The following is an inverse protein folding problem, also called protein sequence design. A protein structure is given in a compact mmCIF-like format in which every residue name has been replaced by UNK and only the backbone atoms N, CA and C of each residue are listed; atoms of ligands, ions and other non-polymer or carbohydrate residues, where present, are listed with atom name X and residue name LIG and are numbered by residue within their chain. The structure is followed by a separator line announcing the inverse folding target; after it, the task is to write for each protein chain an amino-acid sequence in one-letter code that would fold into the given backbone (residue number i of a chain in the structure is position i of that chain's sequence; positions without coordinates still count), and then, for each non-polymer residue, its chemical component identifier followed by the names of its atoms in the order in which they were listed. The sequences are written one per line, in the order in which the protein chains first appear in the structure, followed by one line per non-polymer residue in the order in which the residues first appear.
data_IF_318567586480
#
_entry.id   IF_318567586480
#
_cell.length_a   1.000
_cell.length_b   1.000
_cell.length_c   1.000
_cell.angle_alpha   90.00
_cell.angle_beta   90.00
_cell.angle_gamma   90.00
#
_symmetry.space_group_name_H-M   'P 1'
#
loop_
_entity.id
_entity.type
_entity.pdbx_description
1 polymer ?
#
# COMPACT_ATOMS: atom_id res chain seq x y z
N UNK A 1 7.14 7.15 -31.77
CA UNK A 1 6.12 7.77 -31.99
C UNK A 1 5.64 8.79 -30.77
N UNK A 2 5.54 9.51 -30.89
CA UNK A 2 4.96 10.43 -29.68
C UNK A 2 3.71 10.45 -29.47
N UNK A 3 3.08 9.83 -28.09
CA UNK A 3 1.09 9.64 -27.64
C UNK A 3 1.50 11.02 -26.76
N UNK A 4 0.09 11.78 -26.94
CA UNK A 4 -0.36 13.19 -26.39
C UNK A 4 -1.45 12.74 -25.45
N UNK A 5 -1.58 12.60 -23.63
CA UNK A 5 -2.58 12.48 -23.42
C UNK A 5 -2.84 13.53 -22.74
N UNK A 6 -4.91 14.49 -23.01
CA UNK A 6 -5.27 15.50 -22.49
C UNK A 6 -6.07 15.22 -21.03
N UNK A 7 -5.26 15.70 -20.04
CA UNK A 7 -6.01 15.27 -18.80
C UNK A 7 -6.78 16.82 -18.52
N UNK A 8 -7.86 16.39 -17.85
CA UNK A 8 -9.01 17.66 -17.18
C UNK A 8 -8.72 17.77 -15.78
N UNK A 9 -8.33 18.53 -15.14
CA UNK A 9 -7.96 18.62 -13.94
C UNK A 9 -8.82 19.75 -13.09
N UNK A 10 -9.07 19.57 -11.52
CA UNK A 10 -9.41 20.90 -11.06
C UNK A 10 -8.31 22.17 -11.31
N UNK A 11 -8.91 23.28 -11.63
CA UNK A 11 -8.32 24.27 -11.72
C UNK A 11 -7.19 24.83 -10.71
N UNK A 12 -7.86 24.49 -9.21
CA UNK A 12 -6.73 24.91 -8.03
C UNK A 12 -5.30 23.78 -7.91
N UNK A 13 -5.79 22.70 -8.25
CA UNK A 13 -4.61 21.23 -9.19
C UNK A 13 -3.78 22.13 -9.70
N UNK A 14 -4.58 22.57 -10.52
CA UNK A 14 -3.51 23.13 -11.85
C UNK A 14 -2.83 24.24 -11.92
N UNK A 15 -2.59 25.27 -10.66
CA UNK A 15 -2.49 26.40 -10.46
C UNK A 15 -1.20 26.08 -9.47
N UNK A 16 -1.48 25.01 -8.86
CA UNK A 16 -0.63 24.26 -7.41
C UNK A 16 0.76 23.70 -8.49
N UNK A 17 0.02 23.06 -9.41
CA UNK A 17 1.22 21.99 -9.82
C UNK A 17 2.19 23.32 -11.18
N UNK A 18 1.46 24.23 -11.73
CA UNK A 18 2.15 25.09 -12.17
C UNK A 18 2.88 26.08 -11.81
N UNK A 19 3.04 26.32 -10.43
CA UNK A 19 3.86 26.72 -9.58
C UNK A 19 5.01 26.05 -9.38
N UNK A 20 4.68 25.33 -9.08
CA UNK A 20 6.22 23.91 -8.62
C UNK A 20 6.39 24.06 -9.85
N UNK A 21 6.21 23.43 -10.90
CA UNK A 21 6.80 23.30 -12.29
C UNK A 21 7.95 24.28 -12.38
N UNK A 22 7.40 25.82 -12.16
CA UNK A 22 7.95 27.09 -12.60
C UNK A 22 9.36 27.30 -11.27
N UNK A 23 8.86 26.49 -9.83
CA UNK A 23 9.93 26.55 -9.20
C UNK A 23 11.18 26.13 -9.57
N UNK A 24 10.68 24.89 -10.30
CA UNK A 24 11.42 23.73 -10.52
C UNK A 24 11.72 24.03 -12.37
N UNK A 25 11.77 24.97 -12.70
CA UNK A 25 12.46 25.75 -14.10
C UNK A 25 11.80 24.60 -14.97
N UNK A 26 10.66 23.96 -15.26
CA UNK A 26 10.38 22.55 -15.87
C UNK A 26 8.78 23.50 -16.83
N UNK A 27 8.46 22.61 -17.54
CA UNK A 27 7.12 23.04 -18.17
C UNK A 27 6.15 22.27 -17.59
N UNK A 28 5.06 22.46 -17.03
CA UNK A 28 3.84 21.93 -16.95
C UNK A 28 3.92 20.88 -17.18
N UNK A 29 4.09 20.37 -18.09
CA UNK A 29 4.15 19.20 -19.36
C UNK A 29 5.09 18.24 -19.46
N UNK A 30 5.99 18.81 -18.53
CA UNK A 30 6.87 17.56 -18.06
C UNK A 30 7.54 17.67 -16.93
N UNK A 31 7.06 18.75 -16.06
CA UNK A 31 6.49 18.24 -14.68
C UNK A 31 5.75 17.11 -14.29
N UNK A 32 4.34 17.57 -14.88
CA UNK A 32 3.15 16.23 -15.19
C UNK A 32 3.59 14.93 -15.17
N UNK A 33 4.99 14.80 -16.13
CA UNK A 33 5.24 13.66 -16.80
C UNK A 33 6.25 13.12 -15.60
N UNK A 34 6.70 13.87 -15.15
CA UNK A 34 8.11 12.99 -14.38
C UNK A 34 7.26 12.86 -13.26
N UNK A 35 6.17 13.52 -12.45
CA UNK A 35 5.06 13.01 -11.34
C UNK A 35 4.87 11.62 -11.95
N UNK A 36 4.25 11.55 -13.12
CA UNK A 36 3.35 10.36 -13.74
C UNK A 36 4.41 8.98 -13.91
N UNK A 37 5.90 9.45 -14.24
CA UNK A 37 6.79 8.84 -14.59
C UNK A 37 7.20 7.69 -12.94
N UNK A 38 7.48 8.61 -12.44
CA UNK A 38 7.75 8.76 -10.61
C UNK A 38 6.94 7.81 -9.91
N UNK A 39 6.01 7.86 -10.55
CA UNK A 39 4.58 7.10 -9.96
C UNK A 39 4.94 5.67 -10.48
N UNK A 40 4.65 5.74 -11.60
CA UNK A 40 5.13 4.30 -12.43
C UNK A 40 6.44 3.53 -12.32
N UNK A 41 7.17 3.97 -11.92
CA UNK A 41 8.82 3.22 -11.56
C UNK A 41 8.45 3.17 -9.74
N UNK A 42 7.89 4.10 -9.23
CA UNK A 42 7.94 3.68 -7.60
C UNK A 42 7.02 2.24 -7.79
N UNK A 43 5.63 2.29 -8.26
CA UNK A 43 5.21 0.60 -8.45
C UNK A 43 6.09 0.18 -9.40
N UNK A 44 6.88 -0.28 -9.50
CA UNK A 44 8.21 -1.23 -10.44
C UNK A 44 8.92 -1.29 -9.73
N UNK A 45 9.32 -0.44 -8.70
CA UNK A 45 10.56 -0.63 -7.93
C UNK A 45 10.01 -1.44 -6.90
N UNK A 46 9.12 -2.50 -6.46
CA UNK A 46 8.99 -3.84 -5.28
C UNK A 46 10.39 -4.56 -5.76
N UNK A 47 11.15 -4.47 -7.15
CA UNK A 47 11.88 -5.93 -7.27
C UNK A 47 13.41 -5.10 -7.33
N UNK A 48 13.78 -3.98 -6.30
CA UNK A 48 15.09 -3.90 -6.03
C UNK A 48 15.64 -3.69 -4.37
N UNK A 49 16.36 -4.56 -4.09
CA UNK A 49 17.30 -4.19 -2.86
C UNK A 49 16.72 -2.78 -2.16
N UNK A 50 17.48 -2.46 -0.52
CA UNK A 50 16.71 -1.14 -0.16
C UNK A 50 17.69 -0.15 -0.63
N UNK A 51 17.44 0.41 -1.38
CA UNK A 51 18.31 1.77 -1.76
C UNK A 51 17.36 2.90 -1.21
N UNK A 52 17.52 3.41 -0.02
CA UNK A 52 17.84 4.69 0.79
C UNK A 52 17.22 5.63 0.16
N UNK A 53 15.89 5.63 0.77
CA UNK A 53 14.45 6.16 0.61
C UNK A 53 15.06 8.38 0.57
N UNK A 54 14.98 8.67 -0.39
CA UNK A 54 15.26 10.33 -0.48
C UNK A 54 14.88 10.65 0.69
N UNK A 55 16.09 10.98 1.37
CA UNK A 55 15.71 12.07 3.03
C UNK A 55 14.95 13.25 2.47
N UNK A 56 13.49 13.24 2.87
CA UNK A 56 12.24 14.15 2.62
C UNK A 56 12.75 14.74 3.83
N UNK A 57 13.55 16.82 3.42
CA UNK A 57 14.19 17.41 4.43
C UNK A 57 13.10 18.53 4.61
N UNK A 58 12.30 17.90 5.67
CA UNK A 58 11.94 17.98 6.89
C UNK A 58 12.26 17.54 7.68
N UNK A 59 12.94 18.68 8.66
CA UNK A 59 13.58 18.51 9.81
C UNK A 59 12.93 18.10 11.09
N UNK A 60 12.10 16.84 10.82
CA UNK A 60 11.26 16.51 12.06
C UNK A 60 11.24 14.79 12.27
N UNK A 61 11.92 14.37 13.07
CA UNK A 61 12.22 13.33 13.68
C UNK A 61 11.27 11.89 14.13
N UNK A 62 10.02 12.57 13.34
CA UNK A 62 8.74 11.61 13.63
C UNK A 62 8.43 10.92 12.78
N UNK A 63 9.15 9.24 12.76
CA UNK A 63 8.94 8.27 11.71
C UNK A 63 7.77 7.89 11.47
N UNK A 64 7.03 7.93 10.49
CA UNK A 64 5.29 7.95 10.26
C UNK A 64 5.08 6.79 10.28
N UNK A 65 4.28 5.95 11.15
CA UNK A 65 4.23 4.88 11.01
C UNK A 65 3.45 4.48 10.11
N UNK A 66 3.72 2.82 9.93
CA UNK A 66 3.26 2.50 8.14
C UNK A 66 1.74 2.84 7.73
N UNK A 67 1.08 2.74 9.46
CA UNK A 67 -0.57 2.67 8.89
C UNK A 67 -1.02 4.16 8.41
N UNK A 68 -0.60 5.36 8.82
CA UNK A 68 -0.66 6.02 7.90
C UNK A 68 -0.31 6.67 6.13
N UNK A 69 0.57 5.43 5.70
CA UNK A 69 1.12 5.48 4.52
C UNK A 69 -0.13 5.15 3.01
N UNK A 70 0.27 5.57 2.01
CA UNK A 70 -0.68 4.94 0.67
C UNK A 70 0.01 3.41 0.91
N UNK A 71 0.85 3.19 1.22
CA UNK A 71 1.13 1.18 1.20
C UNK A 71 0.53 0.69 2.15
N UNK A 72 -0.08 0.97 3.08
CA UNK A 72 -1.35 0.44 4.06
C UNK A 72 -2.62 0.91 3.52
N UNK A 73 -2.86 2.04 2.72
CA UNK A 73 -3.89 1.96 2.35
C UNK A 73 -4.43 0.95 1.08
N UNK A 74 -3.43 0.60 0.44
CA UNK A 74 -3.40 -0.03 -0.47
C UNK A 74 -3.63 -2.00 0.30
N UNK A 75 -3.03 -1.98 1.04
CA UNK A 75 -3.14 -3.41 2.12
C UNK A 75 -5.00 -3.33 2.47
N UNK A 76 -5.00 -2.49 3.19
CA UNK A 76 -6.59 -2.39 3.48
C UNK A 76 -7.40 -3.09 2.78
N UNK A 77 -7.28 -2.05 1.28
CA UNK A 77 -8.07 -2.23 0.20
C UNK A 77 -8.09 -3.39 -0.54
N UNK A 78 -7.28 -4.55 -0.82
CA UNK A 78 -6.93 -5.91 -0.29
C UNK A 78 -7.14 -6.77 0.53
N UNK A 79 -6.96 -6.44 1.73
CA UNK A 79 -7.54 -7.28 2.68
C UNK A 79 -9.30 -7.43 2.35
N UNK A 80 -9.92 -6.25 2.30
CA UNK A 80 -11.75 -6.44 2.54
C UNK A 80 -11.80 -6.58 0.85
N UNK A 81 -11.19 -6.61 -0.42
CA UNK A 81 -11.47 -7.21 -1.48
C UNK A 81 -10.87 -8.61 -1.16
N UNK A 82 -10.13 -9.16 -0.73
CA UNK A 82 -10.30 -11.03 -0.45
C UNK A 82 -11.35 -11.11 0.10
N UNK A 83 -12.19 -9.84 1.03
CA UNK A 83 -12.91 -10.77 2.26
C UNK A 83 -14.52 -10.88 1.90
N UNK A 84 -14.31 -9.84 0.26
CA UNK A 84 -15.71 -10.33 0.02
C UNK A 84 -15.65 -10.85 -1.20
N UNK A 85 -14.60 -11.33 -2.04
CA UNK A 85 -14.14 -11.92 -3.19
C UNK A 85 -13.26 -13.08 -2.83
N UNK A 86 -13.24 -14.15 -2.56
CA UNK A 86 -12.36 -15.13 -1.64
C UNK A 86 -11.23 -15.47 -3.26
N UNK A 87 -11.73 -15.20 -3.98
CA UNK A 87 -11.07 -16.62 -5.29
C UNK A 87 -9.79 -15.41 -5.69
N UNK A 88 -8.72 -15.69 -5.91
CA UNK A 88 -7.70 -15.30 -6.41
C UNK A 88 -7.02 -15.49 -7.49
N UNK A 89 -7.07 -14.54 -8.42
CA UNK A 89 -6.35 -14.25 -9.46
C UNK A 89 -5.39 -13.69 -9.90
N UNK A 90 -4.68 -13.08 -9.20
CA UNK A 90 -3.77 -11.89 -9.12
C UNK A 90 -2.37 -12.76 -9.54
N UNK A 91 -1.30 -12.04 -10.05
CA UNK A 91 -0.06 -12.77 -10.49
C UNK A 91 0.69 -12.55 -9.25
N UNK A 92 1.79 -13.79 -9.13
CA UNK A 92 2.05 -13.98 -8.15
C UNK A 92 3.05 -13.01 -7.43
N UNK A 93 3.60 -12.03 -8.45
CA UNK A 93 4.59 -10.72 -7.89
C UNK A 93 3.18 -9.68 -7.04
N UNK A 94 2.03 -9.99 -7.44
CA UNK A 94 1.33 -8.70 -6.97
C UNK A 94 1.50 -9.53 -5.18
N UNK A 95 0.77 -10.78 -5.44
CA UNK A 95 1.23 -11.01 -3.76
C UNK A 95 2.52 -11.06 -2.88
N UNK A 96 3.39 -10.87 -4.08
CA UNK A 96 4.89 -11.05 -3.02
C UNK A 96 4.89 -9.39 -2.49
N UNK A 97 4.45 -8.50 -3.77
CA UNK A 97 4.01 -6.90 -3.25
C UNK A 97 3.00 -6.94 -1.58
N UNK A 98 1.98 -7.96 -1.78
CA UNK A 98 0.94 -7.35 -0.43
C UNK A 98 2.10 -8.58 0.76
N UNK A 99 2.51 -9.52 0.58
CA UNK A 99 3.45 -9.98 1.29
C UNK A 99 4.43 -8.63 2.14
N UNK A 100 5.13 -8.06 1.23
CA UNK A 100 6.02 -7.16 1.60
C UNK A 100 5.21 -6.62 2.92
N UNK A 101 4.13 -5.64 2.47
CA UNK A 101 3.01 -4.97 2.74
C UNK A 101 2.39 -5.38 4.33
N UNK A 102 2.28 -6.73 4.83
CA UNK A 102 2.23 -7.18 5.77
C UNK A 102 2.98 -6.97 6.64
N UNK A 103 4.34 -7.52 6.09
CA UNK A 103 5.50 -7.42 6.84
C UNK A 103 5.95 -5.93 7.34
N UNK A 104 5.45 -4.98 6.93
CA UNK A 104 5.89 -3.86 7.18
C UNK A 104 4.22 -3.15 7.88
N UNK A 105 3.28 -3.75 8.04
CA UNK A 105 2.32 -3.96 9.29
C UNK A 105 3.04 -4.46 10.18
N UNK A 106 3.49 -5.27 10.05
CA UNK A 106 3.67 -6.05 12.10
C UNK A 106 4.88 -5.17 12.32
N UNK A 107 5.95 -4.90 11.87
CA UNK A 107 7.58 -4.41 12.20
C UNK A 107 7.47 -3.06 12.36
N UNK A 108 6.75 -2.37 11.49
CA UNK A 108 6.59 -0.55 11.37
C UNK A 108 5.70 0.17 11.65
N UNK A 109 4.39 -0.71 12.08
CA UNK A 109 2.74 0.24 12.64
C UNK A 109 3.01 0.14 14.19
N UNK A 110 2.52 1.23 14.55
CA UNK A 110 2.16 0.94 16.39
C UNK A 110 1.17 0.81 16.66
N UNK A 111 0.56 -0.22 15.81
CA UNK A 111 -0.60 -2.00 16.18
C UNK A 111 0.07 -2.01 17.36
N UNK A 112 -1.04 -2.78 18.35
CA UNK A 112 -1.28 -3.70 19.25
C UNK A 112 -0.29 -4.68 18.84
N UNK A 113 -0.32 -5.71 20.04
CA UNK A 113 0.51 -6.63 19.90
C UNK A 113 -0.73 -7.84 19.17
N UNK A 114 -1.65 -7.83 19.69
CA UNK A 114 -2.97 -8.42 19.25
C UNK A 114 -3.30 -8.32 17.76
N UNK A 115 -3.51 -7.04 17.37
CA UNK A 115 -3.51 -7.02 16.05
C UNK A 115 -2.40 -7.40 15.29
N UNK A 116 -0.84 -7.53 15.28
CA UNK A 116 0.39 -7.67 14.87
C UNK A 116 0.34 -9.36 14.72
N UNK A 117 -0.51 -9.94 15.92
CA UNK A 117 -0.49 -11.45 15.80
C UNK A 117 -1.58 -11.83 14.65
N UNK A 118 -3.03 -10.94 14.25
CA UNK A 118 -3.59 -11.41 13.66
C UNK A 118 -3.46 -10.95 12.09
N UNK A 119 -2.35 -9.73 11.61
CA UNK A 119 -1.48 -9.56 10.43
C UNK A 119 -0.76 -11.24 10.27
N UNK A 120 0.16 -11.47 11.23
CA UNK A 120 1.34 -12.49 11.07
C UNK A 120 0.17 -13.94 10.71
N UNK A 121 -1.20 -14.09 10.79
CA UNK A 121 -2.06 -15.23 10.16
C UNK A 121 -1.94 -14.56 8.59
N UNK A 122 -1.94 -13.86 8.13
CA UNK A 122 -2.12 -13.49 7.19
C UNK A 122 -0.73 -13.51 6.71
N UNK A 123 0.29 -12.95 6.63
CA UNK A 123 1.49 -13.36 6.24
C UNK A 123 1.67 -14.85 5.99
N UNK A 124 1.43 -15.87 7.07
CA UNK A 124 1.81 -17.37 7.39
C UNK A 124 0.49 -18.05 6.11
N UNK A 125 -0.57 -17.14 5.74
CA UNK A 125 -1.15 -17.71 4.97
C UNK A 125 -0.64 -17.39 2.97
N UNK A 126 -0.57 -16.38 3.09
CA UNK A 126 0.29 -15.82 1.98
C UNK A 126 1.39 -16.72 1.33
N UNK A 127 2.65 -16.97 2.35
CA UNK A 127 3.76 -17.97 2.54
C UNK A 127 3.26 -19.44 2.37
N UNK A 128 1.85 -19.73 2.89
CA UNK A 128 1.61 -21.04 1.80
C UNK A 128 1.16 -20.66 0.67
N UNK A 129 0.71 -19.60 0.34
CA UNK A 129 -0.15 -19.58 -0.86
C UNK A 129 1.17 -19.50 -2.16
N UNK A 130 1.90 -18.92 -2.11
CA UNK A 130 3.36 -18.77 -2.85
C UNK A 130 3.86 -20.05 -2.71
N UNK A 131 3.90 -20.92 -2.02
CA UNK A 131 4.62 -22.28 -2.13
C UNK A 131 4.08 -23.20 -2.54
N UNK A 132 2.22 -22.93 -2.86
CA UNK A 132 1.39 -24.21 -3.20
C UNK A 132 1.62 -24.11 -4.90
N UNK A 133 1.72 -25.23 -5.18
CA UNK A 133 1.50 -25.46 -6.84
C UNK A 133 0.15 -25.29 -7.11
N UNK A 134 -0.34 -25.04 -8.41
CA UNK A 134 -1.93 -24.57 -9.29
C UNK A 134 -2.46 -23.55 -8.17
N UNK A 135 -1.82 -22.46 -7.69
CA UNK A 135 -2.40 -21.45 -7.22
C UNK A 135 -3.30 -20.65 -7.08
N UNK A 136 -3.73 -20.66 -8.91
CA UNK A 136 -4.72 -20.02 -9.59
C UNK A 136 -6.53 -20.16 -9.27
N UNK A 137 -7.25 -19.73 -8.91
CA UNK A 137 -8.25 -19.86 -7.57
C UNK A 137 -8.51 -20.15 -6.88
N UNK A 138 -7.67 -20.51 -6.34
CA UNK A 138 -7.34 -21.07 -4.72
C UNK A 138 -7.93 -19.63 -3.63
N UNK A 139 -8.46 -20.23 -2.73
CA UNK A 139 -8.58 -19.25 -1.62
C UNK A 139 -7.59 -19.14 -0.57
N UNK A 140 -7.76 -18.48 0.07
CA UNK A 140 -7.05 -17.62 0.91
C UNK A 140 -7.56 -18.30 2.49
N UNK A 141 -6.76 -18.71 3.01
CA UNK A 141 -7.56 -19.32 4.93
C UNK A 141 -8.04 -18.23 5.35
N UNK A 142 -7.35 -16.87 5.55
CA UNK A 142 -7.52 -16.12 6.08
C UNK A 142 -8.67 -15.19 6.10
N UNK A 143 -9.66 -15.61 4.96
CA UNK A 143 -10.88 -14.83 4.53
C UNK A 143 -12.07 -15.97 4.78
N UNK A 144 -11.81 -17.12 5.14
CA UNK A 144 -12.50 -18.30 6.02
C UNK A 144 -13.57 -17.86 7.10
N UNK A 145 -14.75 -17.63 6.79
CA UNK A 145 -15.14 -17.63 8.67
C UNK A 145 -15.45 -19.05 9.25
N UNK A 146 -15.37 -18.65 10.37
CA UNK A 146 -15.06 -19.38 11.45
C UNK A 146 -13.76 -20.04 11.31
N UNK A 147 -13.11 -19.84 10.41
CA UNK A 147 -11.24 -20.59 11.02
C UNK A 147 -10.73 -19.72 11.85
N UNK A 148 -9.98 -20.83 12.35
CA UNK A 148 -9.09 -20.09 13.55
C UNK A 148 -7.72 -19.06 13.12
N UNK A 149 -7.81 -19.26 11.83
CA UNK A 149 -6.33 -18.86 10.56
C UNK A 149 -7.31 -17.36 10.40
N UNK A 150 -8.65 -16.98 10.16
CA UNK A 150 -9.32 -15.92 9.83
C UNK A 150 -9.07 -14.73 10.47
N UNK A 151 -8.71 -13.79 9.75
CA UNK A 151 -8.65 -12.21 10.14
C UNK A 151 -9.60 -11.44 10.86
N UNK A 152 -9.33 -11.05 11.83
CA UNK A 152 -10.23 -10.47 12.96
C UNK A 152 -10.29 -8.73 12.65
N UNK A 153 -11.20 -8.89 11.42
CA UNK A 153 -11.75 -7.95 10.33
C UNK A 153 -12.19 -6.44 11.77
N UNK A 154 -13.21 -6.80 12.56
CA UNK A 154 -13.43 -5.95 14.05
C UNK A 154 -12.17 -5.08 14.27
N UNK A 155 -11.21 -6.30 15.08
CA UNK A 155 -10.46 -5.67 15.85
C UNK A 155 -9.41 -4.78 14.83
N UNK A 156 -8.84 -4.94 13.60
CA UNK A 156 -8.21 -4.40 12.57
C UNK A 156 -9.12 -2.89 12.84
N UNK A 157 -10.56 -2.43 12.51
CA UNK A 157 -11.25 -1.85 12.73
C UNK A 157 -11.18 -0.57 13.98
N UNK A 158 -11.62 -1.41 15.25
CA UNK A 158 -11.38 -0.54 16.67
C UNK A 158 -10.05 0.27 16.41
N UNK A 159 -8.91 -0.77 15.87
CA UNK A 159 -7.33 0.03 15.98
C UNK A 159 -7.65 0.96 15.15
N UNK A 160 -7.87 1.35 13.82
CA UNK A 160 -7.68 2.41 13.22
C UNK A 160 -8.38 3.72 13.87
N UNK A 161 -9.64 3.10 13.90
CA UNK A 161 -10.66 4.09 14.99
C UNK A 161 -9.95 4.85 16.04
N UNK A 162 -9.80 3.99 16.70
CA UNK A 162 -8.84 4.53 17.92
C UNK A 162 -7.42 5.56 18.11
N UNK A 163 -7.26 5.60 16.88
CA UNK A 163 -6.06 6.12 16.07
C UNK A 163 -6.87 7.46 15.62
N UNK A 164 -7.67 7.67 15.35
CA UNK A 164 -8.34 9.26 14.73
C UNK A 164 -9.09 9.71 16.65
N UNK A 165 -9.49 8.88 17.48
CA UNK A 165 -9.61 9.29 18.74
C UNK A 165 -9.00 9.86 19.38
N UNK A 166 -7.14 9.64 19.34
CA UNK A 166 -6.35 9.78 20.04
C UNK A 166 -5.91 11.52 19.62
N UNK A 167 -6.06 12.09 18.59
CA UNK A 167 -5.80 13.33 17.99
C UNK A 167 -6.93 14.31 18.27
N UNK A 168 -7.78 13.92 19.47
CA UNK A 168 -8.70 15.10 19.81
C UNK A 168 -8.14 15.03 21.39
#
# INVERSE_FOLDING_TARGET
MKKTINLRVDIELKLSLQVLANEQGSSLSDYIRDIIIFHIEESNFENLEPVLLIKDETNDPKITAFETTYQFTCLLTWLFCRHINPVENNSKEVILGMKTKVEKAIEQSSFSHELRLEFLKVLSDLNRFILEPDYENKQFLFTRPGSNLSFNYYQLMNEIWSLENKES
#
